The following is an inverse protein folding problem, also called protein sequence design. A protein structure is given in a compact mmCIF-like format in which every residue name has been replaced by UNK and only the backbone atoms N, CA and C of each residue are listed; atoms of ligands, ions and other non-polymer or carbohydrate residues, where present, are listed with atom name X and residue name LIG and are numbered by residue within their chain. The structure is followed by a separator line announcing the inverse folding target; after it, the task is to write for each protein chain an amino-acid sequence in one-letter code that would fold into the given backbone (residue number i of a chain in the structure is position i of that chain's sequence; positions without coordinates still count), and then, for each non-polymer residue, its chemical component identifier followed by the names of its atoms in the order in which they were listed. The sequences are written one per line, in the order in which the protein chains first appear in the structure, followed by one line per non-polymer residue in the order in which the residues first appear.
data_IF_594767754164
#
_entry.id   IF_594767754164
#
_cell.length_a   1.000
_cell.length_b   1.000
_cell.length_c   1.000
_cell.angle_alpha   90.00
_cell.angle_beta   90.00
_cell.angle_gamma   90.00
#
_symmetry.space_group_name_H-M   'P 1'
#
loop_
_entity.id
_entity.type
_entity.pdbx_description
1 polymer ?
#
# COMPACT_ATOMS: atom_id res chain seq x y z
N UNK A 1 9.85 -21.89 -16.05
CA UNK A 1 10.39 -20.87 -15.10
C UNK A 1 10.32 -21.05 -13.22
N UNK A 2 9.05 -21.26 -13.16
CA UNK A 2 8.31 -21.85 -11.44
C UNK A 2 8.95 -23.13 -11.45
N UNK A 3 8.97 -24.27 -12.05
CA UNK A 3 9.25 -25.47 -11.28
C UNK A 3 10.98 -25.72 -11.45
N UNK A 4 11.63 -24.88 -12.76
CA UNK A 4 13.08 -24.93 -12.55
C UNK A 4 13.73 -23.75 -11.17
N UNK A 5 12.95 -22.74 -11.26
CA UNK A 5 13.59 -22.48 -9.38
C UNK A 5 13.17 -22.50 -8.48
N UNK A 6 12.48 -23.51 -8.36
CA UNK A 6 12.00 -24.77 -6.78
C UNK A 6 13.24 -25.84 -7.22
N UNK A 7 13.45 -26.32 -8.25
CA UNK A 7 14.78 -27.57 -8.01
C UNK A 7 15.69 -26.44 -7.85
N UNK A 8 16.11 -25.09 -8.27
CA UNK A 8 17.17 -24.94 -7.92
C UNK A 8 17.24 -24.50 -6.29
N UNK A 9 16.05 -24.18 -5.85
CA UNK A 9 16.23 -24.16 -4.20
C UNK A 9 16.34 -25.79 -3.88
N UNK A 10 16.21 -26.42 -4.44
CA UNK A 10 16.28 -28.04 -4.11
C UNK A 10 14.91 -28.44 -3.13
N UNK A 11 14.15 -27.36 -3.64
CA UNK A 11 12.34 -28.21 -3.21
C UNK A 11 11.91 -29.13 -3.95
N UNK A 12 12.65 -29.26 -5.49
CA UNK A 12 12.08 -30.40 -5.87
C UNK A 12 13.31 -30.98 -7.26
N UNK A 13 12.71 -31.89 -7.20
CA UNK A 13 14.02 -32.57 -8.44
C UNK A 13 13.15 -33.70 -9.29
N UNK A 14 13.98 -33.71 -10.78
CA UNK A 14 13.48 -34.15 -11.86
C UNK A 14 13.65 -35.77 -11.71
N UNK A 15 13.36 -36.87 -11.44
CA UNK A 15 13.64 -38.18 -12.04
C UNK A 15 14.10 -38.27 -13.25
N UNK A 16 14.48 -39.37 -13.62
CA UNK A 16 15.43 -39.73 -14.93
C UNK A 16 13.58 -40.27 -16.17
N UNK A 17 12.88 -40.41 -15.68
CA UNK A 17 11.37 -41.13 -16.14
C UNK A 17 10.87 -39.50 -16.16
N UNK A 18 11.33 -38.60 -15.68
CA UNK A 18 10.58 -37.02 -15.83
C UNK A 18 9.69 -36.80 -14.96
N UNK A 19 9.34 -37.78 -13.84
CA UNK A 19 8.52 -37.47 -12.47
C UNK A 19 9.12 -36.38 -11.59
N UNK A 20 8.53 -35.36 -10.66
CA UNK A 20 8.51 -34.54 -9.88
C UNK A 20 8.75 -35.05 -8.72
N UNK A 21 9.47 -35.44 -7.56
CA UNK A 21 9.57 -35.81 -6.29
C UNK A 21 10.22 -34.69 -5.58
N UNK A 22 9.92 -34.72 -4.32
CA UNK A 22 10.65 -33.89 -3.07
C UNK A 22 12.44 -33.89 -3.10
N UNK A 23 12.51 -32.47 -3.41
CA UNK A 23 14.19 -32.55 -3.00
C UNK A 23 14.37 -32.80 -1.49
N UNK A 24 15.23 -32.65 -1.27
CA UNK A 24 15.93 -32.90 0.37
C UNK A 24 15.18 -31.64 1.60
N UNK A 25 15.55 -30.36 0.45
CA UNK A 25 15.01 -29.07 1.13
C UNK A 25 13.20 -29.07 1.26
N UNK A 26 12.46 -29.72 0.53
CA UNK A 26 10.99 -29.56 0.21
C UNK A 26 10.76 -31.04 0.89
N UNK A 27 11.48 -32.05 1.40
CA UNK A 27 11.08 -32.97 2.01
C UNK A 27 10.77 -32.31 3.53
N UNK A 28 11.92 -31.77 4.46
CA UNK A 28 11.95 -31.19 5.07
C UNK A 28 11.02 -29.47 5.51
N UNK A 29 10.26 -28.53 4.27
CA UNK A 29 9.51 -28.29 4.37
C UNK A 29 8.16 -28.47 4.94
N UNK A 30 7.47 -29.53 3.77
CA UNK A 30 6.67 -30.39 3.60
C UNK A 30 6.17 -31.44 5.27
N UNK A 31 7.14 -31.76 5.98
CA UNK A 31 7.44 -32.45 7.03
C UNK A 31 7.07 -31.49 8.62
N UNK A 32 7.07 -30.06 8.20
CA UNK A 32 6.74 -29.57 9.14
C UNK A 32 5.21 -29.05 9.10
N UNK A 33 4.93 -28.83 9.95
CA UNK A 33 3.40 -28.79 10.67
C UNK A 33 3.07 -27.64 10.33
N UNK A 34 3.83 -26.30 10.13
CA UNK A 34 3.52 -24.74 9.43
C UNK A 34 2.95 -24.87 7.99
N UNK A 35 3.63 -25.89 7.36
CA UNK A 35 3.52 -26.24 5.75
C UNK A 35 1.75 -26.32 5.44
N UNK A 36 1.22 -27.04 6.46
CA UNK A 36 -0.34 -27.41 5.68
C UNK A 36 -1.55 -26.15 6.80
N UNK A 37 -0.66 -25.04 7.08
CA UNK A 37 -1.99 -23.91 7.47
C UNK A 37 -1.90 -22.69 6.18
N UNK A 38 -3.19 -22.61 6.30
CA UNK A 38 -3.79 -21.54 5.49
C UNK A 38 -2.91 -20.10 5.49
N UNK A 39 -2.72 -19.56 7.01
CA UNK A 39 -2.07 -18.48 7.33
C UNK A 39 -0.62 -18.77 7.82
N UNK A 40 0.08 -17.74 7.73
CA UNK A 40 1.91 -17.54 8.34
C UNK A 40 1.17 -17.31 9.94
N UNK A 41 1.72 -18.06 10.92
CA UNK A 41 2.31 -17.24 12.47
C UNK A 41 3.04 -16.66 12.33
N UNK A 42 3.37 -15.11 12.23
CA UNK A 42 4.33 -14.44 12.64
C UNK A 42 5.22 -15.16 13.62
N UNK A 43 6.62 -14.96 13.27
CA UNK A 43 7.35 -16.02 14.42
C UNK A 43 7.39 -14.54 15.38
N UNK A 44 7.33 -14.94 16.99
CA UNK A 44 7.35 -14.51 17.75
C UNK A 44 8.82 -13.87 17.64
N UNK A 45 9.35 -13.02 18.03
CA UNK A 45 10.88 -11.93 18.47
C UNK A 45 10.73 -11.85 19.83
N UNK A 46 11.58 -11.97 21.00
CA UNK A 46 12.09 -11.56 21.95
C UNK A 46 13.06 -10.46 21.82
N UNK A 47 12.23 -9.47 22.43
CA UNK A 47 13.24 -7.52 22.67
C UNK A 47 13.88 -8.08 23.76
N UNK A 48 15.25 -7.75 23.87
CA UNK A 48 16.40 -7.34 24.66
C UNK A 48 16.82 -6.00 24.75
N UNK A 49 16.96 -5.48 26.03
CA UNK A 49 17.89 -4.51 26.08
C UNK A 49 18.80 -4.60 27.77
N UNK A 50 20.33 -4.37 27.11
CA UNK A 50 21.42 -4.60 28.14
C UNK A 50 21.17 -5.61 28.79
N UNK A 51 21.15 -6.99 28.16
CA UNK A 51 21.16 -8.21 28.89
C UNK A 51 19.50 -8.71 29.21
N UNK A 52 18.94 -8.05 29.08
CA UNK A 52 17.15 -8.35 30.05
C UNK A 52 16.35 -8.37 28.52
N UNK A 53 15.48 -9.55 28.82
CA UNK A 53 14.16 -9.48 27.53
C UNK A 53 13.28 -8.43 28.29
N UNK A 54 12.70 -7.37 27.48
CA UNK A 54 11.77 -6.41 27.54
C UNK A 54 10.44 -7.04 27.38
N UNK A 55 10.22 -8.13 26.60
CA UNK A 55 9.28 -8.01 26.45
C UNK A 55 9.15 -9.15 24.80
N UNK A 56 7.85 -9.76 24.19
CA UNK A 56 7.87 -10.44 23.05
C UNK A 56 7.20 -9.39 21.91
N UNK A 57 7.46 -9.68 20.51
CA UNK A 57 6.79 -8.87 19.47
C UNK A 57 6.19 -9.59 18.36
N UNK A 58 5.21 -10.13 17.51
CA UNK A 58 5.37 -10.53 16.27
C UNK A 58 6.00 -9.80 15.23
N UNK A 59 6.95 -10.23 14.42
CA UNK A 59 7.76 -10.05 13.25
C UNK A 59 7.51 -10.72 11.71
N UNK A 60 6.33 -9.85 11.06
CA UNK A 60 5.64 -10.15 10.05
C UNK A 60 6.53 -9.51 9.15
N UNK A 61 6.92 -8.97 9.36
CA UNK A 61 7.58 -8.13 8.16
C UNK A 61 9.39 -7.92 8.39
N UNK A 62 10.83 -8.21 7.94
CA UNK A 62 11.81 -8.39 8.72
C UNK A 62 12.30 -7.13 8.90
N UNK A 63 12.88 -7.01 10.07
CA UNK A 63 13.46 -5.90 10.76
C UNK A 63 14.94 -5.71 10.26
N UNK A 64 15.26 -4.48 10.11
CA UNK A 64 16.76 -4.23 9.59
C UNK A 64 17.54 -3.47 10.65
N UNK A 65 18.63 -3.60 10.76
CA UNK A 65 19.45 -2.56 11.59
C UNK A 65 19.22 -1.69 12.05
N UNK A 66 19.29 -0.52 13.02
CA UNK A 66 18.92 1.06 12.49
C UNK A 66 17.16 1.58 12.88
N UNK A 67 16.88 0.08 12.76
CA UNK A 67 15.32 0.81 12.48
C UNK A 67 14.43 1.09 13.58
N UNK A 68 13.61 1.74 13.75
CA UNK A 68 12.86 2.35 14.74
C UNK A 68 11.53 1.55 15.14
N UNK A 69 11.69 0.83 16.76
CA UNK A 69 10.23 0.24 16.59
C UNK A 69 9.87 0.78 17.86
N UNK A 70 8.59 1.02 18.31
CA UNK A 70 7.98 1.14 19.34
C UNK A 70 7.24 -0.01 20.46
N UNK A 71 8.49 0.00 22.02
CA UNK A 71 7.21 -1.04 22.36
C UNK A 71 7.46 -1.25 23.77
N UNK A 72 6.18 -1.37 24.46
CA UNK A 72 5.65 -0.95 25.74
C UNK A 72 5.83 0.66 25.74
N UNK A 73 5.43 1.71 24.58
CA UNK A 73 5.35 2.73 24.70
C UNK A 73 6.46 3.51 24.57
N UNK A 74 7.80 2.87 24.61
CA UNK A 74 9.06 3.18 24.15
C UNK A 74 9.63 3.05 22.69
N UNK A 75 10.49 4.29 22.28
CA UNK A 75 11.14 4.11 21.49
C UNK A 75 12.54 3.24 21.18
N UNK A 76 12.83 2.54 20.36
CA UNK A 76 13.57 1.42 20.44
C UNK A 76 14.26 1.48 19.05
N UNK A 77 15.60 1.01 18.60
CA UNK A 77 16.37 1.11 17.69
C UNK A 77 16.99 0.15 17.87
N UNK A 78 16.75 -0.78 16.73
CA UNK A 78 17.59 -2.06 16.29
C UNK A 78 18.79 -2.26 16.53
N UNK A 79 19.37 -2.90 17.00
CA UNK A 79 21.09 -3.17 16.92
C UNK A 79 21.36 -4.52 16.17
N UNK A 80 20.68 -5.48 16.47
CA UNK A 80 20.68 -6.81 16.24
C UNK A 80 20.08 -7.36 16.03
N UNK A 81 19.84 -8.56 15.29
CA UNK A 81 18.27 -9.31 14.63
C UNK A 81 18.85 -10.87 14.13
N UNK A 82 18.86 -11.52 15.55
CA UNK A 82 19.27 -12.87 15.92
C UNK A 82 18.21 -13.71 15.21
N UNK A 83 17.81 -13.96 13.55
CA UNK A 83 16.54 -15.16 13.64
C UNK A 83 16.68 -16.44 14.19
N UNK A 84 18.09 -16.86 14.18
CA UNK A 84 18.05 -18.09 14.71
C UNK A 84 17.61 -18.22 16.03
N UNK A 85 17.93 -17.58 17.41
CA UNK A 85 16.86 -17.38 18.50
C UNK A 85 16.16 -16.32 18.75
N UNK A 86 15.74 -16.09 17.66
CA UNK A 86 13.98 -15.02 17.62
C UNK A 86 14.40 -14.09 18.32
N UNK A 87 15.44 -13.45 18.50
CA UNK A 87 15.94 -12.34 19.45
C UNK A 87 16.16 -10.85 19.15
N UNK A 88 15.87 -10.36 19.41
CA UNK A 88 16.21 -8.79 18.47
C UNK A 88 16.97 -7.90 20.05
N UNK A 89 18.20 -7.47 19.59
CA UNK A 89 18.35 -6.58 20.80
C UNK A 89 18.56 -5.33 20.10
N UNK A 90 18.19 -4.24 21.03
CA UNK A 90 17.77 -2.54 21.44
C UNK A 90 18.37 -1.71 21.72
N UNK A 91 18.20 -0.73 21.41
CA UNK A 91 18.49 0.47 22.27
C UNK A 91 18.26 1.48 22.43
N UNK A 92 17.73 2.23 23.62
CA UNK A 92 17.08 3.82 23.37
C UNK A 92 17.40 4.04 22.28
N UNK A 93 16.52 4.59 21.02
CA UNK A 93 16.57 5.64 20.31
C UNK A 93 16.08 7.21 21.16
N UNK A 94 16.86 8.32 20.24
CA UNK A 94 16.58 9.64 20.49
C UNK A 94 16.40 10.23 19.46
N UNK A 95 15.09 10.56 18.91
CA UNK A 95 14.14 10.57 18.08
C UNK A 95 14.41 9.89 16.41
N UNK A 96 13.70 10.51 15.90
CA UNK A 96 13.21 9.79 14.68
C UNK A 96 11.69 10.12 14.44
N UNK A 97 11.59 9.33 12.86
CA UNK A 97 9.92 9.60 12.38
C UNK A 97 9.18 8.52 13.02
N UNK A 98 8.05 8.88 13.69
CA UNK A 98 7.04 7.60 14.21
C UNK A 98 6.88 6.53 13.51
N UNK A 99 7.68 5.12 14.08
CA UNK A 99 7.23 3.85 12.93
C UNK A 99 5.67 3.70 12.96
N UNK A 100 5.27 3.11 11.50
CA UNK A 100 3.95 2.60 11.57
C UNK A 100 3.92 2.12 12.39
N UNK A 101 2.24 2.25 12.50
CA UNK A 101 1.32 0.97 13.66
C UNK A 101 1.31 0.10 12.22
N UNK A 102 1.45 -1.22 12.69
CA UNK A 102 0.92 -2.75 12.15
C UNK A 102 -0.59 -2.83 12.53
N UNK A 103 -1.49 -3.15 11.55
CA UNK A 103 -2.72 -3.03 12.11
C UNK A 103 -3.96 -2.40 10.88
N UNK A 104 -3.09 -2.20 9.65
CA UNK A 104 -3.74 -1.68 8.32
C UNK A 104 -4.76 -3.00 8.24
N UNK A 105 -5.90 -2.42 8.16
CA UNK A 105 -7.39 -3.04 7.75
C UNK A 105 -6.60 -4.31 6.26
N UNK A 106 -7.59 -4.94 5.60
CA UNK A 106 -8.24 -4.72 4.36
C UNK A 106 -7.98 -4.00 3.57
N UNK A 107 -7.39 -4.08 2.30
CA UNK A 107 -7.93 -2.92 0.77
C UNK A 107 -9.62 -3.24 0.83
N UNK A 108 -9.37 -1.68 0.78
CA UNK A 108 -10.76 -1.02 1.00
C UNK A 108 -11.38 -1.26 -1.09
N UNK A 109 -12.74 -2.23 -1.20
CA UNK A 109 -12.84 -1.70 -2.30
C UNK A 109 -13.49 -0.77 -2.67
N UNK A 110 -13.86 -0.28 -4.08
CA UNK A 110 -14.49 0.93 -5.21
C UNK A 110 -15.72 1.10 -4.63
N UNK A 111 -16.47 -0.01 -4.34
CA UNK A 111 -17.98 0.22 -4.27
C UNK A 111 -18.19 0.92 -3.07
N UNK A 112 -17.11 0.43 -1.92
CA UNK A 112 -17.34 1.20 -0.81
C UNK A 112 -16.84 2.87 -0.78
N UNK A 113 -16.32 3.08 -1.06
CA UNK A 113 -15.82 4.50 -1.54
C UNK A 113 -16.79 5.44 -2.41
N UNK A 114 -17.23 4.40 -3.15
CA UNK A 114 -18.48 4.67 -4.04
C UNK A 114 -19.62 5.31 -3.24
N UNK A 115 -20.45 3.70 -2.36
CA UNK A 115 -21.14 4.33 -1.40
C UNK A 115 -20.52 5.45 -0.53
N UNK A 116 -19.38 5.73 -0.04
CA UNK A 116 -19.27 7.04 0.86
C UNK A 116 -19.29 8.44 0.09
N UNK A 117 -19.11 8.43 -1.00
CA UNK A 117 -19.19 9.38 -1.93
C UNK A 117 -20.89 9.88 -2.07
N UNK A 118 -21.72 8.74 -2.22
CA UNK A 118 -22.70 9.09 -2.60
C UNK A 118 -23.63 9.41 -1.54
N UNK A 119 -23.69 8.79 -0.06
CA UNK A 119 -23.80 9.20 1.17
C UNK A 119 -23.37 10.72 1.42
N UNK A 120 -22.38 11.34 0.96
CA UNK A 120 -21.64 12.62 1.56
C UNK A 120 -22.77 13.67 0.22
N UNK A 121 -22.63 12.95 -0.97
CA UNK A 121 -23.34 13.90 -2.04
C UNK A 121 -24.49 14.21 -1.89
N UNK A 122 -25.34 12.77 -1.80
CA UNK A 122 -26.62 13.11 -1.28
C UNK A 122 -27.54 13.41 0.02
N UNK A 123 -26.22 13.56 1.46
CA UNK A 123 -26.34 14.21 2.67
C UNK A 123 -27.21 13.00 3.25
N UNK A 124 -27.23 11.35 2.70
CA UNK A 124 -27.86 10.59 3.45
C UNK A 124 -27.54 10.29 4.74
N UNK A 125 -28.68 10.10 5.83
CA UNK A 125 -28.14 10.01 7.13
C UNK A 125 -28.48 8.55 8.12
N UNK A 126 -27.57 7.60 7.84
CA UNK A 126 -28.10 6.26 8.11
C UNK A 126 -28.99 6.37 9.74
N UNK A 127 -30.02 5.58 9.64
CA UNK A 127 -30.82 5.57 10.97
C UNK A 127 -30.51 4.78 12.29
N UNK A 128 -28.98 4.51 12.33
CA UNK A 128 -28.57 3.49 13.45
C UNK A 128 -27.26 4.55 14.08
N UNK A 129 -27.44 5.66 13.31
CA UNK A 129 -25.87 6.50 14.53
C UNK A 129 -25.93 7.29 15.58
N UNK A 130 -25.43 7.01 15.95
CA UNK A 130 -25.50 8.18 17.37
C UNK A 130 -25.37 9.18 17.37
N UNK A 131 -25.59 9.98 18.37
CA UNK A 131 -25.15 11.30 18.65
C UNK A 131 -23.96 12.02 18.06
N UNK A 132 -23.26 11.52 18.68
CA UNK A 132 -21.56 11.72 18.22
C UNK A 132 -21.28 11.52 16.82
N UNK A 133 -21.50 10.45 16.06
CA UNK A 133 -21.84 10.06 14.97
C UNK A 133 -22.43 10.94 13.88
N UNK A 134 -23.67 11.01 14.20
CA UNK A 134 -24.48 11.71 13.51
C UNK A 134 -23.92 13.21 13.27
N UNK A 135 -23.46 14.02 14.39
CA UNK A 135 -22.49 15.16 14.70
C UNK A 135 -21.26 15.30 13.73
N UNK A 136 -20.70 14.01 13.85
CA UNK A 136 -19.25 13.98 13.22
C UNK A 136 -19.30 13.83 11.70
N UNK A 137 -21.12 13.39 11.09
CA UNK A 137 -20.99 12.86 9.57
C UNK A 137 -21.72 14.30 9.21
N UNK A 138 -22.49 14.90 9.75
CA UNK A 138 -22.95 16.76 9.23
C UNK A 138 -21.81 17.34 9.56
N UNK A 139 -20.47 17.23 9.77
CA UNK A 139 -19.57 18.18 9.80
C UNK A 139 -19.08 17.77 8.44
N UNK A 140 -18.76 16.61 8.28
CA UNK A 140 -18.48 15.99 6.93
C UNK A 140 -19.47 16.65 5.80
N UNK A 141 -19.95 16.53 5.99
CA UNK A 141 -21.54 16.81 4.58
C UNK A 141 -20.75 18.37 4.99
N UNK A 142 -20.97 19.09 5.12
CA UNK A 142 -20.72 20.81 5.46
C UNK A 142 -19.00 20.88 4.57
N UNK A 143 -18.59 20.21 5.18
CA UNK A 143 -16.78 20.29 4.58
C UNK A 143 -16.84 19.78 2.91
N UNK A 144 -17.42 18.60 2.85
CA UNK A 144 -17.39 18.58 1.08
C UNK A 144 -18.46 19.08 0.65
N UNK A 145 -19.30 19.74 0.51
CA UNK A 145 -20.11 20.82 -0.43
C UNK A 145 -19.41 22.06 0.07
N UNK A 146 -18.74 22.28 0.82
CA UNK A 146 -18.03 24.05 1.20
C UNK A 146 -16.94 23.83 0.19
N UNK A 147 -16.68 22.15 0.03
CA UNK A 147 -15.28 21.93 -0.83
C UNK A 147 -15.92 21.10 -2.19
N UNK A 148 -16.94 22.18 -2.77
CA UNK A 148 -17.38 21.02 -4.12
C UNK A 148 -16.69 19.97 -4.33
N UNK A 149 -16.64 18.83 -3.36
CA UNK A 149 -16.30 17.41 -3.62
C UNK A 149 -17.46 16.94 -4.34
N UNK A 150 -18.56 17.10 -4.57
CA UNK A 150 -19.69 16.61 -5.40
C UNK A 150 -19.07 16.41 -7.07
N UNK A 151 -18.75 17.93 -7.47
CA UNK A 151 -17.71 17.83 -8.53
C UNK A 151 -16.54 18.42 -8.95
N UNK A 152 -15.76 18.44 -7.92
CA UNK A 152 -14.26 18.46 -8.27
C UNK A 152 -13.97 17.15 -7.56
N UNK A 153 -12.55 16.24 -7.96
CA UNK A 153 -12.07 15.83 -7.44
C UNK A 153 -10.68 15.96 -7.12
N UNK A 154 -10.08 17.29 -7.74
CA UNK A 154 -8.57 17.57 -6.98
C UNK A 154 -8.99 19.19 -6.54
N UNK A 155 -7.97 19.19 -5.50
CA UNK A 155 -8.00 20.61 -4.91
C UNK A 155 -6.68 21.01 -4.40
N UNK A 156 -6.25 22.01 -4.12
CA UNK A 156 -4.91 22.55 -4.00
C UNK A 156 -5.38 23.77 -2.87
N UNK A 157 -4.54 23.11 -1.79
CA UNK A 157 -4.37 24.21 -0.50
C UNK A 157 -2.80 24.16 0.33
N UNK A 158 -2.92 25.51 -0.12
CA UNK A 158 -0.90 25.76 -0.26
C UNK A 158 -0.34 25.03 -1.25
N UNK A 159 0.82 24.70 -0.60
CA UNK A 159 1.55 23.45 -1.78
C UNK A 159 1.36 22.40 -1.88
N UNK A 160 -0.09 22.18 -1.36
CA UNK A 160 0.38 20.55 -1.51
C UNK A 160 -1.40 20.18 -1.94
N UNK A 161 -1.32 19.56 -3.30
CA UNK A 161 -2.51 19.36 -4.20
C UNK A 161 -3.32 17.93 -3.57
N UNK A 162 -4.28 17.75 -3.23
CA UNK A 162 -5.05 16.08 -2.88
C UNK A 162 -6.22 16.23 -4.04
N UNK A 163 -6.13 14.75 -4.10
CA UNK A 163 -6.70 13.95 -5.11
C UNK A 163 -7.26 13.07 -4.35
N UNK A 164 -9.17 12.61 -4.86
CA UNK A 164 -9.94 12.40 -4.14
C UNK A 164 -10.70 11.00 -5.54
N UNK A 165 -9.93 10.03 -5.61
CA UNK A 165 -10.51 9.13 -6.62
C UNK A 165 -11.77 9.01 -6.50
N UNK A 166 -12.18 8.43 -5.21
CA UNK A 166 -13.41 7.65 -4.94
C UNK A 166 -13.68 6.05 -5.21
N UNK A 167 -12.19 5.98 -5.16
CA UNK A 167 -11.96 4.45 -5.53
C UNK A 167 -10.94 3.98 -4.75
N UNK A 168 -11.22 1.95 -4.43
CA UNK A 168 -10.61 1.47 -3.30
C UNK A 168 -8.75 1.70 -3.64
N UNK A 169 -8.69 1.22 -2.62
CA UNK A 169 -7.45 0.75 -2.22
C UNK A 169 -5.94 0.70 -3.48
N UNK A 170 -6.78 -0.23 -4.55
CA UNK A 170 -5.89 -1.10 -5.00
C UNK A 170 -5.69 -0.24 -6.14
N UNK A 171 -6.81 0.64 -6.64
CA UNK A 171 -6.73 2.03 -7.91
C UNK A 171 -6.25 2.95 -7.29
N UNK A 172 -6.09 3.55 -6.00
CA UNK A 172 -5.79 4.77 -5.53
C UNK A 172 -4.37 4.74 -4.92
N UNK A 173 -3.93 3.67 -4.39
CA UNK A 173 -2.21 3.23 -4.46
C UNK A 173 -1.61 3.01 -5.67
N UNK A 174 -2.09 2.71 -6.95
CA UNK A 174 -1.72 2.62 -8.20
C UNK A 174 -1.35 4.00 -8.73
N UNK A 175 -2.24 5.14 -8.48
CA UNK A 175 -2.58 5.91 -9.04
C UNK A 175 -1.23 6.91 -8.45
N UNK A 176 -0.62 6.49 -6.73
CA UNK A 176 0.16 7.08 -5.88
C UNK A 176 1.22 6.88 -6.53
N UNK A 177 1.55 5.42 -6.29
CA UNK A 177 2.86 4.68 -6.86
C UNK A 177 3.07 5.51 -8.21
N UNK A 178 2.46 5.60 -9.39
CA UNK A 178 2.55 6.23 -11.18
C UNK A 178 3.20 7.65 -10.43
N UNK A 179 2.26 8.44 -9.80
CA UNK A 179 2.67 9.85 -9.58
C UNK A 179 4.23 10.09 -8.61
N UNK A 180 4.36 8.84 -8.17
CA UNK A 180 6.05 8.85 -7.22
C UNK A 180 6.77 8.57 -8.21
N UNK A 181 6.50 7.74 -9.22
CA UNK A 181 7.56 7.44 -10.12
C UNK A 181 7.64 8.45 -11.22
N UNK A 182 6.83 9.52 -11.13
CA UNK A 182 7.16 10.47 -12.05
C UNK A 182 7.79 11.54 -11.28
N UNK A 183 8.13 11.05 -10.38
CA UNK A 183 8.52 12.31 -9.30
C UNK A 183 7.89 13.37 -8.22
N UNK A 184 6.74 12.74 -8.30
CA UNK A 184 5.72 13.46 -7.11
C UNK A 184 6.03 12.74 -5.82
N UNK A 185 6.07 13.69 -4.92
CA UNK A 185 5.83 13.42 -3.36
C UNK A 185 4.20 13.34 -3.05
N UNK A 186 4.30 12.12 -3.77
CA UNK A 186 2.56 11.38 -3.35
C UNK A 186 2.41 10.49 -1.91
N UNK A 187 1.45 10.40 -1.30
CA UNK A 187 1.65 9.62 -0.32
C UNK A 187 -0.24 9.57 -0.05
N UNK A 188 -0.64 8.65 0.07
CA UNK A 188 -2.12 8.03 0.32
C UNK A 188 -2.85 7.52 1.37
N UNK A 189 -3.89 8.16 2.21
CA UNK A 189 -4.28 7.84 3.12
C UNK A 189 -5.82 7.81 3.04
N UNK A 190 -6.62 7.14 4.21
CA UNK A 190 -8.44 6.94 3.90
C UNK A 190 -8.21 6.92 2.64
N UNK A 191 -8.20 6.88 1.72
CA UNK A 191 -8.54 7.30 0.25
C UNK A 191 -8.53 8.49 -0.73
N UNK A 192 -7.52 9.20 0.12
CA UNK A 192 -7.07 10.87 -0.48
C UNK A 192 -5.30 10.24 -0.79
N UNK A 193 -5.07 11.22 -1.82
CA UNK A 193 -3.93 11.16 -2.20
C UNK A 193 -3.42 12.55 -2.11
N UNK A 194 -2.51 12.42 -1.36
CA UNK A 194 -1.99 13.91 -0.84
C UNK A 194 -0.49 14.39 -1.35
N UNK A 195 -0.30 15.32 -2.00
CA UNK A 195 0.94 15.42 -3.17
C UNK A 195 1.64 16.73 -2.62
N UNK A 196 2.27 16.75 -1.82
CA UNK A 196 3.71 17.46 -1.29
C UNK A 196 4.12 18.47 -2.43
N UNK A 197 4.58 19.70 -1.79
CA UNK A 197 5.19 20.56 -2.49
C UNK A 197 4.68 20.73 -4.20
N UNK A 198 3.67 20.40 -4.67
CA UNK A 198 2.77 20.44 -6.13
C UNK A 198 2.67 21.17 -6.08
N UNK A 199 1.86 21.87 -7.34
CA UNK A 199 0.78 22.86 -7.94
C UNK A 199 -0.21 22.34 -8.95
N UNK A 200 -1.21 22.40 -8.63
CA UNK A 200 -2.18 21.66 -10.07
C UNK A 200 -1.23 21.67 -11.04
N UNK A 201 -0.65 22.31 -11.72
CA UNK A 201 -0.01 22.60 -13.26
C UNK A 201 1.06 21.57 -12.88
N UNK A 202 2.04 21.30 -12.11
CA UNK A 202 2.74 20.36 -12.12
C UNK A 202 1.77 19.14 -12.05
N UNK A 203 0.93 18.69 -11.14
CA UNK A 203 0.25 17.40 -10.99
C UNK A 203 -0.39 17.09 -12.10
N UNK A 204 -0.99 17.95 -12.94
CA UNK A 204 -1.72 17.96 -14.43
C UNK A 204 -0.79 17.73 -15.67
N UNK A 205 0.53 18.49 -15.56
CA UNK A 205 1.98 18.07 -16.62
C UNK A 205 2.09 16.43 -16.25
N UNK A 206 2.03 16.33 -14.97
CA UNK A 206 2.75 14.90 -14.42
C UNK A 206 1.85 13.89 -15.28
N UNK A 207 0.35 14.30 -14.84
CA UNK A 207 -0.29 13.16 -15.63
C UNK A 207 -0.64 13.05 -16.74
N UNK A 208 -0.42 14.10 -17.82
CA UNK A 208 -0.13 14.03 -19.45
C UNK A 208 0.83 13.54 -19.76
N UNK A 209 2.20 13.12 -18.75
CA UNK A 209 3.53 12.81 -19.18
C UNK A 209 2.91 10.92 -19.07
N UNK A 210 2.42 10.31 -17.84
CA UNK A 210 1.97 9.35 -17.60
C UNK A 210 0.97 8.84 -18.55
N UNK A 211 0.21 9.82 -19.41
CA UNK A 211 -1.14 8.97 -20.22
C UNK A 211 -0.21 9.37 -21.74
N UNK A 212 0.85 9.45 -21.82
CA UNK A 212 1.45 9.88 -23.21
C UNK A 212 2.45 8.60 -23.74
N UNK A 213 3.24 8.09 -22.77
CA UNK A 213 3.95 6.88 -22.70
C UNK A 213 3.23 5.75 -23.08
N UNK A 214 3.20 4.74 -23.41
CA UNK A 214 2.95 2.85 -23.07
C UNK A 214 2.68 2.69 -21.45
N UNK A 215 1.28 2.20 -21.95
CA UNK A 215 0.99 2.03 -19.86
C UNK A 215 1.90 0.80 -19.44
N UNK A 216 2.44 1.38 -18.09
CA UNK A 216 3.22 0.39 -17.39
C UNK A 216 2.50 -0.70 -16.80
N UNK A 217 2.59 -2.13 -17.15
CA UNK A 217 2.47 -3.27 -16.38
C UNK A 217 2.40 -3.15 -15.00
N UNK A 218 2.15 -3.77 -14.51
CA UNK A 218 1.14 -4.42 -12.54
C UNK A 218 2.79 -4.88 -12.45
N UNK A 219 3.47 -5.89 -13.41
CA UNK A 219 4.98 -6.60 -13.15
C UNK A 219 5.66 -5.34 -13.20
N UNK A 220 5.81 -4.65 -13.85
CA UNK A 220 6.91 -3.52 -14.03
C UNK A 220 7.22 -2.50 -12.65
N UNK A 221 5.71 -2.23 -11.92
CA UNK A 221 5.39 -1.34 -11.13
C UNK A 221 5.89 -2.00 -10.03
N UNK A 222 5.19 -3.61 -9.93
CA UNK A 222 6.02 -4.36 -8.36
C UNK A 222 7.62 -4.29 -8.65
N UNK A 223 7.99 -4.76 -10.25
CA UNK A 223 9.73 -4.38 -9.96
C UNK A 223 10.30 -3.62 -8.91
N UNK A 224 10.37 -2.48 -8.91
CA UNK A 224 10.68 -1.34 -8.22
C UNK A 224 10.32 -1.30 -6.70
N UNK A 225 9.48 -2.35 -6.34
CA UNK A 225 9.24 -2.44 -4.99
C UNK A 225 10.74 -3.22 -4.18
N UNK A 226 10.91 -2.74 -3.58
CA UNK A 226 12.18 -3.42 -2.63
C UNK A 226 11.70 -4.46 -2.19
N UNK A 227 10.41 -5.36 -1.93
CA UNK A 227 9.99 -6.55 -1.21
C UNK A 227 8.72 -6.99 -1.51
N UNK A 228 8.74 -7.87 -2.77
CA UNK A 228 7.49 -7.99 -2.90
C UNK A 228 6.86 -9.57 -1.75
N UNK A 229 7.65 -10.07 -0.98
CA UNK A 229 7.39 -11.16 -0.18
C UNK A 229 6.12 -10.85 0.36
N UNK A 230 4.56 -11.38 0.26
CA UNK A 230 3.52 -11.07 0.96
C UNK A 230 2.95 -12.65 1.90
N UNK A 231 2.99 -13.73 0.37
CA UNK A 231 2.37 -14.94 1.13
C UNK A 231 3.54 -15.91 1.73
N UNK A 232 3.06 -16.85 2.51
CA UNK A 232 3.67 -17.35 2.93
C UNK A 232 4.81 -18.37 2.24
N UNK A 233 4.80 -18.36 1.03
CA UNK A 233 5.45 -19.06 0.29
C UNK A 233 5.90 -18.39 -1.06
N UNK A 234 6.08 -17.31 -0.95
CA UNK A 234 6.67 -15.83 -1.81
C UNK A 234 8.25 -16.33 -1.81
N UNK A 235 8.52 -16.62 -0.38
CA UNK A 235 10.29 -16.72 -0.31
C UNK A 235 10.72 -17.74 -1.22
N UNK A 236 10.00 -19.01 -1.77
CA UNK A 236 10.52 -19.92 -2.36
C UNK A 236 10.22 -19.68 -4.34
N UNK A 237 9.76 -18.22 -4.33
CA UNK A 237 9.85 -18.27 -5.40
C UNK A 237 11.22 -17.00 -6.33
N UNK A 238 11.22 -16.67 -7.20
CA UNK A 238 12.40 -15.93 -7.64
C UNK A 238 11.22 -14.98 -8.31
N UNK A 239 12.17 -13.58 -7.70
CA UNK A 239 11.79 -12.07 -7.68
C UNK A 239 11.25 -11.76 -9.32
N UNK A 240 11.00 -12.59 -10.06
CA UNK A 240 10.28 -12.21 -11.65
C UNK A 240 8.86 -12.36 -11.14
N UNK A 241 8.96 -14.09 -10.74
CA UNK A 241 7.98 -14.48 -10.94
C UNK A 241 6.59 -13.93 -9.75
N UNK A 242 7.40 -13.56 -8.27
CA UNK A 242 6.61 -12.88 -7.50
C UNK A 242 6.36 -11.25 -7.48
N UNK A 243 7.03 -10.40 -8.08
CA UNK A 243 6.64 -9.34 -8.93
C UNK A 243 5.57 -9.90 -9.85
N UNK A 244 5.08 -10.68 -11.01
CA UNK A 244 4.05 -10.91 -11.17
C UNK A 244 2.54 -11.01 -10.03
N UNK A 245 3.22 -12.02 -9.31
CA UNK A 245 2.00 -12.38 -7.89
C UNK A 245 1.68 -11.31 -7.36
N UNK A 246 2.90 -9.78 -6.82
CA UNK A 246 2.18 -9.25 -6.45
C UNK A 246 1.51 -8.45 -7.33
N UNK A 247 2.00 -7.36 -8.34
CA UNK A 247 1.80 -6.86 -9.18
C UNK A 247 -0.26 -6.95 -9.50
N UNK A 248 -0.18 -8.22 -9.93
CA UNK A 248 -1.44 -8.72 -9.85
C UNK A 248 -2.23 -8.39 -8.85
N UNK A 249 -2.03 -8.30 -7.45
CA UNK A 249 -3.04 -8.54 -6.81
C UNK A 249 -3.08 -6.98 -6.03
N UNK A 250 -1.97 -5.84 -5.81
CA UNK A 250 -1.97 -5.10 -5.13
C UNK A 250 -2.21 -4.01 -6.05
N UNK A 251 -1.83 -3.50 -7.44
CA UNK A 251 -1.74 -2.70 -8.48
C UNK A 251 -3.21 -3.20 -9.55
N UNK A 252 -4.02 -2.34 -9.96
CA UNK A 252 -5.15 -2.02 -10.47
C UNK A 252 -4.63 -0.74 -11.47
N UNK A 253 -4.09 -1.00 -12.76
CA UNK A 253 -3.13 0.54 -13.47
C UNK A 253 -4.72 0.38 -14.26
N UNK A 254 -5.57 -0.57 -15.06
CA UNK A 254 -6.29 -0.01 -15.99
C UNK A 254 -7.27 0.75 -14.85
N UNK A 255 -7.78 0.68 -13.77
CA UNK A 255 -8.69 1.41 -13.12
C UNK A 255 -7.35 2.97 -13.05
N UNK A 256 -6.02 2.95 -12.49
CA UNK A 256 -5.52 3.94 -12.45
C UNK A 256 -5.65 5.13 -13.59
N UNK A 257 -5.07 4.05 -15.09
CA UNK A 257 -5.28 5.29 -15.98
C UNK A 257 -6.61 5.68 -16.47
N UNK A 258 -7.59 5.17 -16.48
CA UNK A 258 -9.18 4.85 -16.63
C UNK A 258 -9.25 6.71 -15.72
N UNK A 259 -9.04 6.55 -14.64
CA UNK A 259 -9.00 8.06 -13.77
C UNK A 259 -8.14 9.21 -13.75
N UNK A 260 -7.13 8.46 -14.46
CA UNK A 260 -6.30 9.75 -14.91
C UNK A 260 -6.40 10.13 -15.91
N UNK A 261 -7.04 9.32 -17.07
CA UNK A 261 -7.75 10.24 -17.97
C UNK A 261 -9.31 10.53 -18.16
N UNK A 262 -9.65 10.35 -17.29
CA UNK A 262 -11.16 10.97 -16.91
C UNK A 262 -11.12 12.43 -16.37
N UNK A 263 -9.92 12.43 -15.28
CA UNK A 263 -9.65 14.08 -14.63
C UNK A 263 -9.19 14.57 -15.83
N UNK A 264 -8.41 14.46 -16.58
CA UNK A 264 -7.24 15.35 -17.87
C UNK A 264 -8.77 15.82 -18.58
N UNK A 265 -9.67 15.05 -19.09
CA UNK A 265 -10.54 15.36 -20.07
C UNK A 265 -12.08 15.97 -18.99
N UNK A 266 -11.90 16.20 -17.54
CA UNK A 266 -13.13 16.99 -17.45
C UNK A 266 -12.36 17.96 -16.87
N UNK A 267 -11.23 18.86 -16.60
CA UNK A 267 -10.62 20.16 -16.85
C UNK A 267 -10.34 20.62 -17.75
N UNK A 268 -10.51 20.37 -19.35
CA UNK A 268 -10.61 21.24 -20.19
C UNK A 268 -11.77 21.82 -20.42
N UNK A 269 -13.50 21.50 -19.48
CA UNK A 269 -14.44 22.05 -19.67
C UNK A 269 -14.61 22.79 -18.70
N UNK A 270 -13.68 22.95 -17.27
CA UNK A 270 -13.48 23.75 -16.33
C UNK A 270 -13.07 25.04 -16.52
N UNK A 271 -12.16 25.23 -17.88
CA UNK A 271 -11.16 26.13 -18.37
C UNK A 271 -12.73 26.93 -18.95
N UNK A 272 -13.34 26.79 -19.69
CA UNK A 272 -14.48 27.58 -20.54
C UNK A 272 -15.17 27.78 -19.91
N UNK A 273 -15.28 27.58 -18.42
CA UNK A 273 -16.62 28.05 -18.05
C UNK A 273 -16.27 29.35 -16.83
N UNK A 274 -14.87 30.06 -16.87
CA UNK A 274 -14.27 30.45 -16.45
C UNK A 274 -13.65 32.17 -17.42
N UNK A 275 -14.64 32.10 -18.20
CA UNK A 275 -14.25 33.55 -19.10
C UNK A 275 -15.11 34.78 -18.56
N UNK A 276 -14.94 35.69 -17.49
CA UNK A 276 -15.85 36.65 -17.35
C UNK A 276 -16.18 37.24 -18.03
N UNK A 277 -18.00 37.45 -18.10
CA UNK A 277 -18.60 38.22 -19.40
C UNK A 277 -17.56 39.83 -19.51
N UNK A 278 -17.10 39.68 -20.47
CA UNK A 278 -16.96 41.29 -20.96
C UNK A 278 -18.88 41.79 -20.84
N UNK A 279 -18.54 42.56 -19.44
CA UNK A 279 -19.46 44.34 -19.82
C UNK A 279 -19.53 44.38 -19.01
#
# INVERSE_FOLDING_TARGET
MFLRSLAEKGLISQLGDGQLVLGYKGENLVGHYSFYTAFSTPDEYRLEFNGKVIGTVPIDKPLTQEQHIIFAGKRWEVILVDDKHKLITLKKAKGGTPPQFSGDGLNVHDIVRQEMQQIYSEKQTPVYLNEAALLALKEGFDYFHALNLDSRQIIQMGNMVHAFPWLGDRVTNTITVLLQVYGLKADSFGGVIDIRNCTLDDFFNTVKKILYVPQITSTELASNIPDTVIEKHDPFLPKTIRDIGYGSRTFDVDGAYKWLTQIVSSTHDQVEKFQPSKC
#
